data_IF_498551755869
#
_entry.id   IF_498551755869
#
_cell.length_a   1.000
_cell.length_b   1.000
_cell.length_c   1.000
_cell.angle_alpha   90.00
_cell.angle_beta   90.00
_cell.angle_gamma   90.00
#
_symmetry.space_group_name_H-M   'P 1'
#
loop_
_entity.id
_entity.type
_entity.pdbx_description
1 polymer ?
#
# COMPACT_ATOMS: atom_id res chain seq x y z
N UNK A 1 10.99 -20.28 -39.34
CA UNK A 1 11.54 -19.51 -38.11
C UNK A 1 10.90 -17.91 -37.74
N UNK A 2 10.05 -17.59 -39.21
CA UNK A 2 9.27 -16.12 -38.82
C UNK A 2 8.09 -16.00 -37.98
N UNK A 3 7.80 -17.21 -38.65
CA UNK A 3 5.77 -17.24 -38.18
C UNK A 3 5.98 -17.16 -36.42
N UNK A 4 7.11 -17.94 -35.68
CA UNK A 4 6.98 -17.93 -34.15
C UNK A 4 7.27 -16.61 -33.80
N UNK A 5 8.20 -16.42 -34.16
CA UNK A 5 8.31 -14.60 -33.50
C UNK A 5 7.20 -13.67 -34.02
N UNK A 6 6.28 -13.90 -34.79
CA UNK A 6 5.20 -12.71 -35.29
C UNK A 6 4.71 -13.28 -33.99
N UNK A 7 4.28 -14.59 -33.36
CA UNK A 7 3.27 -14.97 -33.02
C UNK A 7 3.62 -14.58 -31.05
N UNK A 8 4.84 -15.30 -31.29
CA UNK A 8 5.64 -14.43 -29.63
C UNK A 8 5.37 -12.48 -29.33
N UNK A 9 5.58 -11.99 -30.45
CA UNK A 9 5.65 -10.42 -30.52
C UNK A 9 4.11 -10.15 -30.03
N UNK A 10 3.03 -10.48 -31.00
CA UNK A 10 1.30 -10.93 -31.34
C UNK A 10 0.94 -11.13 -29.73
N UNK A 11 1.77 -12.39 -28.85
CA UNK A 11 0.89 -12.39 -27.54
C UNK A 11 1.70 -11.58 -26.77
N UNK A 12 2.91 -11.29 -26.52
CA UNK A 12 3.60 -9.74 -25.94
C UNK A 12 2.99 -8.55 -25.82
N UNK A 13 2.40 -8.65 -27.22
CA UNK A 13 1.54 -6.98 -27.38
C UNK A 13 0.35 -7.26 -26.81
N UNK A 14 -0.65 -8.53 -26.90
CA UNK A 14 -1.63 -8.77 -26.42
C UNK A 14 -1.43 -8.63 -24.71
N UNK A 15 -0.72 -9.40 -24.15
CA UNK A 15 -0.08 -9.40 -22.75
C UNK A 15 0.19 -8.06 -22.14
N UNK A 16 0.93 -6.74 -22.77
CA UNK A 16 1.13 -5.85 -22.59
C UNK A 16 -0.41 -4.76 -22.34
N UNK A 17 -1.02 -5.21 -23.89
CA UNK A 17 -2.28 -4.44 -23.70
C UNK A 17 -3.15 -4.93 -22.50
N UNK A 18 -3.19 -6.34 -22.00
CA UNK A 18 -4.10 -6.71 -20.66
C UNK A 18 -3.47 -5.69 -19.55
N UNK A 19 -2.45 -5.27 -19.47
CA UNK A 19 -1.92 -4.67 -18.13
C UNK A 19 -1.70 -3.05 -18.58
N UNK A 20 -2.56 -2.63 -19.18
CA UNK A 20 -2.25 -0.66 -19.55
C UNK A 20 -4.38 -0.80 -18.87
N UNK A 21 -4.13 -1.19 -17.96
CA UNK A 21 -5.03 -0.16 -16.93
C UNK A 21 -3.97 1.26 -16.90
N UNK A 22 -4.94 2.16 -17.40
CA UNK A 22 -3.59 3.47 -17.00
C UNK A 22 -2.93 3.34 -15.99
N UNK A 23 -1.62 3.27 -16.13
CA UNK A 23 -0.71 3.41 -14.91
C UNK A 23 -0.86 4.71 -14.59
N UNK A 24 -1.67 4.74 -13.28
CA UNK A 24 -1.95 5.72 -12.42
C UNK A 24 -0.36 6.28 -12.05
N UNK A 25 -0.12 7.14 -12.46
CA UNK A 25 1.64 7.42 -12.50
C UNK A 25 1.23 8.59 -11.14
N UNK A 26 1.76 8.17 -10.09
CA UNK A 26 1.75 9.57 -9.05
C UNK A 26 2.36 10.71 -9.42
N UNK A 27 3.57 11.05 -10.16
CA UNK A 27 3.65 12.37 -11.50
C UNK A 27 2.69 12.57 -11.85
N UNK A 28 1.85 11.74 -12.90
CA UNK A 28 0.54 12.58 -13.55
C UNK A 28 -0.24 13.17 -12.50
N UNK A 29 -0.51 12.61 -11.43
CA UNK A 29 -1.82 12.97 -10.39
C UNK A 29 -1.11 13.88 -9.71
N UNK A 30 0.44 14.44 -9.73
CA UNK A 30 0.99 15.35 -8.76
C UNK A 30 0.99 16.51 -9.81
N UNK A 31 0.95 16.63 -11.30
CA UNK A 31 0.81 17.45 -12.35
C UNK A 31 -0.52 17.96 -12.22
N UNK A 32 -1.76 16.92 -12.55
CA UNK A 32 -2.55 17.44 -11.95
C UNK A 32 -3.42 18.32 -10.88
N UNK A 33 -2.70 17.67 -9.87
CA UNK A 33 -3.26 17.90 -8.80
C UNK A 33 -2.51 19.35 -7.90
N UNK A 34 -1.22 19.74 -7.98
CA UNK A 34 -0.36 20.42 -8.09
C UNK A 34 -1.06 21.87 -6.88
N UNK A 35 -1.64 22.33 -7.47
CA UNK A 35 -2.60 23.37 -7.41
C UNK A 35 -3.91 23.30 -6.05
N UNK A 36 -4.20 21.99 -5.98
CA UNK A 36 -5.04 21.55 -4.74
C UNK A 36 -4.81 21.84 -3.25
N UNK A 37 -5.83 22.34 -2.57
CA UNK A 37 -5.52 22.49 -1.13
C UNK A 37 -4.41 21.38 -0.50
N UNK A 38 -4.01 21.15 0.75
CA UNK A 38 -3.50 20.25 1.59
C UNK A 38 -4.53 19.34 2.28
N UNK A 39 -6.05 19.75 2.17
CA UNK A 39 -7.21 18.36 2.36
C UNK A 39 -7.61 17.62 1.54
N UNK A 40 -7.60 18.53 -0.10
CA UNK A 40 -7.69 17.20 -0.67
C UNK A 40 -7.02 16.58 -1.79
N UNK A 41 -5.59 17.38 -1.66
CA UNK A 41 -3.99 16.34 -1.95
C UNK A 41 -2.70 16.41 -1.58
N UNK A 42 -2.63 15.36 -1.15
CA UNK A 42 -0.85 15.50 -0.13
C UNK A 42 -0.25 14.39 -0.80
N UNK A 43 1.08 14.67 -0.63
CA UNK A 43 2.54 14.21 -0.97
C UNK A 43 3.08 13.31 -0.08
N UNK A 44 2.97 12.11 0.28
CA UNK A 44 3.94 11.48 1.20
C UNK A 44 5.47 11.85 0.93
N UNK A 45 6.15 12.15 1.58
CA UNK A 45 7.90 12.48 1.92
C UNK A 45 8.68 10.77 1.38
N UNK A 46 9.37 10.86 0.88
CA UNK A 46 10.20 9.78 0.30
C UNK A 46 11.03 9.06 0.27
N UNK A 47 10.57 8.92 2.01
CA UNK A 47 11.15 8.38 3.01
C UNK A 47 10.94 6.56 3.42
N UNK A 48 10.09 6.42 2.60
CA UNK A 48 9.45 5.00 2.39
C UNK A 48 10.37 4.05 1.09
N UNK A 49 10.48 2.98 1.61
CA UNK A 49 10.78 1.76 0.68
C UNK A 49 10.05 0.78 0.36
N UNK A 50 10.01 -0.04 -0.67
CA UNK A 50 9.19 -1.28 -1.31
C UNK A 50 9.88 -2.21 -0.23
N UNK A 51 8.98 -3.40 -0.16
CA UNK A 51 8.90 -4.57 0.65
C UNK A 51 7.96 -5.35 -0.45
N UNK A 52 7.02 -5.42 -0.56
CA UNK A 52 6.37 -6.22 -1.50
C UNK A 52 6.55 -6.34 -2.67
N UNK A 53 5.86 -7.07 -3.34
CA UNK A 53 6.19 -7.96 -4.81
C UNK A 53 5.39 -6.38 -5.57
N UNK A 54 4.36 -6.28 -5.35
CA UNK A 54 3.61 -5.09 -6.33
C UNK A 54 3.70 -3.71 -5.83
N UNK A 55 4.76 -3.25 -7.14
CA UNK A 55 5.32 -1.56 -6.94
C UNK A 55 4.13 -0.58 -7.50
N UNK A 56 3.19 -0.54 -7.98
CA UNK A 56 2.40 -0.29 -8.10
C UNK A 56 0.90 -0.46 -7.47
N UNK A 57 0.07 0.17 -7.01
CA UNK A 57 -0.63 0.02 -6.01
C UNK A 57 -1.80 1.14 -5.68
N UNK A 58 -3.33 1.00 -5.78
CA UNK A 58 -3.68 1.78 -5.05
C UNK A 58 -4.85 1.73 -4.41
N UNK A 59 -5.76 2.29 -3.37
CA UNK A 59 -7.35 1.67 -2.83
C UNK A 59 -7.19 2.98 -1.58
N UNK A 60 -8.86 2.55 -1.11
CA UNK A 60 -9.66 3.33 -0.37
C UNK A 60 -8.94 3.21 0.92
N UNK A 61 -8.75 4.06 1.77
CA UNK A 61 -7.20 4.04 3.19
C UNK A 61 -8.22 3.41 4.29
N UNK A 62 -7.57 2.47 5.10
CA UNK A 62 -8.41 2.00 6.19
C UNK A 62 -6.71 2.20 7.55
N UNK A 63 -7.37 2.77 8.12
CA UNK A 63 -5.72 3.36 9.30
C UNK A 63 -6.00 2.41 10.40
N UNK A 64 -4.84 2.42 11.16
CA UNK A 64 -4.24 1.91 12.26
C UNK A 64 -3.42 2.75 12.86
N UNK A 65 -3.32 2.95 14.05
CA UNK A 65 -2.78 3.47 15.24
C UNK A 65 -2.23 2.73 16.50
N UNK A 66 -0.87 2.37 16.50
CA UNK A 66 -0.32 1.92 17.40
C UNK A 66 0.97 1.73 17.63
N UNK A 67 1.93 1.31 18.62
CA UNK A 67 3.49 2.14 18.98
C UNK A 67 4.24 0.40 19.60
N UNK A 68 4.73 0.02 18.56
CA UNK A 68 5.48 -1.20 18.80
C UNK A 68 4.33 -2.29 19.17
N UNK A 69 3.18 -2.17 18.95
CA UNK A 69 1.94 -3.61 19.20
C UNK A 69 1.25 -3.57 17.97
N UNK A 70 1.71 -4.80 16.90
CA UNK A 70 0.68 -5.33 15.92
C UNK A 70 -0.92 -6.11 16.13
N UNK A 71 -1.29 -6.16 17.03
CA UNK A 71 -2.55 -6.63 17.33
C UNK A 71 -3.30 -6.12 16.33
N UNK A 72 -3.80 -4.98 16.47
CA UNK A 72 -4.61 -4.52 15.18
C UNK A 72 -4.37 -4.10 14.21
N UNK A 73 -3.03 -4.24 13.77
CA UNK A 73 -2.19 -4.53 12.22
C UNK A 73 -2.97 -6.04 11.54
N UNK A 74 -2.32 -6.57 12.58
CA UNK A 74 -3.19 -8.44 12.41
C UNK A 74 -4.69 -8.42 12.42
N UNK A 75 -5.14 -7.69 13.39
CA UNK A 75 -6.71 -7.35 12.92
C UNK A 75 -7.13 -7.31 11.82
N UNK A 76 -6.78 -6.32 11.24
CA UNK A 76 -7.03 -5.64 9.87
C UNK A 76 -6.46 -5.73 8.81
N UNK A 77 -5.59 -6.64 8.56
CA UNK A 77 -5.46 -7.78 7.51
C UNK A 77 -5.98 -8.88 7.45
N UNK A 78 -6.50 -9.17 8.49
CA UNK A 78 -7.12 -10.71 8.40
C UNK A 78 -8.81 -10.23 8.38
N UNK A 79 -8.70 -8.99 8.26
CA UNK A 79 -10.21 -8.42 7.70
C UNK A 79 -10.36 -8.63 6.02
N UNK A 80 -11.74 -8.19 5.58
CA UNK A 80 -12.04 -7.68 4.58
C UNK A 80 -11.22 -6.70 3.88
N UNK A 81 -9.87 -6.82 2.56
CA UNK A 81 -9.26 -6.12 2.01
C UNK A 81 -9.59 -5.46 0.84
N UNK A 82 -10.95 -5.57 1.00
CA UNK A 82 -11.84 -5.01 -0.55
C UNK A 82 -13.04 -4.32 -0.47
N UNK A 83 -13.48 -3.64 -1.63
CA UNK A 83 -14.52 -2.93 -1.34
C UNK A 83 -15.20 -3.56 -2.87
N UNK A 84 -16.48 -4.03 -2.94
CA UNK A 84 -17.22 -4.48 -3.68
C UNK A 84 -17.67 -2.78 -4.67
N UNK A 85 -17.16 -2.97 -6.21
CA UNK A 85 -18.43 -2.35 -6.87
C UNK A 85 -18.77 -2.60 -8.32
N UNK A 86 -19.88 -1.80 -8.69
CA UNK A 86 -20.65 -2.35 -10.05
C UNK A 86 -19.64 -2.84 -10.88
N UNK A 87 -18.11 -2.48 -11.29
CA UNK A 87 -17.15 -2.38 -12.23
C UNK A 87 -16.06 -3.76 -11.46
N UNK A 88 -16.13 -4.16 -10.33
CA UNK A 88 -15.32 -5.22 -9.68
C UNK A 88 -14.78 -4.70 -8.27
N UNK A 89 -13.87 -5.53 -7.56
CA UNK A 89 -13.19 -5.48 -6.27
C UNK A 89 -12.43 -4.37 -6.61
N UNK A 90 -12.38 -3.91 -5.90
CA UNK A 90 -11.20 -2.46 -5.63
C UNK A 90 -10.70 -2.86 -3.96
N UNK A 91 -9.11 -3.59 -4.01
CA UNK A 91 -8.31 -3.59 -2.68
C UNK A 91 -8.40 -2.07 -2.24
N UNK A 92 -8.43 -1.96 -0.62
CA UNK A 92 -8.08 -1.09 0.22
C UNK A 92 -6.66 -1.25 0.37
N UNK A 93 -6.07 -0.29 1.19
CA UNK A 93 -4.71 0.07 1.59
C UNK A 93 -4.97 0.48 2.79
N UNK A 94 -4.01 -0.33 3.44
CA UNK A 94 -3.84 0.02 5.11
C UNK A 94 -2.86 0.89 5.34
N UNK A 95 -3.37 1.84 6.40
CA UNK A 95 -2.17 2.67 6.44
C UNK A 95 -1.72 2.64 8.05
N UNK A 96 -0.68 2.77 8.73
CA UNK A 96 -0.45 2.30 10.08
C UNK A 96 0.49 3.50 10.31
N UNK A 97 0.58 3.88 11.40
CA UNK A 97 0.99 5.24 11.99
C UNK A 97 1.47 4.15 13.18
N UNK A 98 3.05 3.75 13.01
CA UNK A 98 3.70 3.11 14.29
C UNK A 98 4.53 4.16 14.63
N UNK A 99 4.07 5.35 14.58
CA UNK A 99 5.11 6.44 15.69
C UNK A 99 6.43 6.03 15.09
N UNK A 100 6.75 6.35 13.91
CA UNK A 100 8.09 6.04 13.25
C UNK A 100 9.10 5.27 13.89
N UNK A 101 8.84 4.18 14.71
CA UNK A 101 9.82 3.79 15.80
C UNK A 101 10.11 2.52 14.71
N UNK A 102 11.73 2.67 14.86
CA UNK A 102 12.39 1.50 14.35
C UNK A 102 13.17 0.41 14.99
N UNK A 103 12.56 0.29 16.52
CA UNK A 103 12.82 -0.64 17.06
C UNK A 103 12.31 -1.75 16.99
N UNK A 104 10.79 -2.29 16.54
CA UNK A 104 10.50 -3.18 16.56
C UNK A 104 9.19 -3.28 15.18
N UNK A 105 9.47 -5.06 14.10
CA UNK A 105 8.19 -4.75 13.31
C UNK A 105 6.61 -4.91 13.38
N UNK A 106 6.15 -4.11 12.80
CA UNK A 106 4.91 -3.99 13.00
C UNK A 106 4.13 -5.04 11.96
N UNK A 107 4.89 -5.50 10.64
CA UNK A 107 4.38 -6.23 9.52
C UNK A 107 5.41 -7.25 9.38
N UNK A 108 5.15 -8.78 9.03
CA UNK A 108 6.15 -9.97 8.88
C UNK A 108 5.50 -10.67 7.66
N UNK A 109 6.01 -12.10 7.70
CA UNK A 109 5.52 -12.62 6.26
C UNK A 109 4.14 -13.09 6.23
N UNK A 110 4.18 -13.64 7.47
CA UNK A 110 2.81 -14.18 8.13
C UNK A 110 1.20 -12.91 7.35
N UNK A 111 1.85 -11.87 8.24
CA UNK A 111 0.84 -11.03 7.75
C UNK A 111 0.62 -10.15 6.56
N UNK A 112 1.68 -10.15 6.09
CA UNK A 112 1.66 -9.86 4.68
C UNK A 112 0.79 -10.46 3.56
N UNK A 113 1.42 -12.26 3.90
CA UNK A 113 0.48 -12.95 3.10
C UNK A 113 -1.20 -13.22 3.73
N UNK A 114 -1.61 -12.80 4.63
CA UNK A 114 -3.07 -12.52 4.85
C UNK A 114 -3.30 -11.37 4.39
N UNK A 115 -2.62 -10.40 4.42
CA UNK A 115 -3.06 -9.17 3.53
C UNK A 115 -3.46 -9.64 2.23
N UNK A 116 -2.43 -9.99 1.15
CA UNK A 116 -2.48 -10.52 -0.26
C UNK A 116 -3.99 -11.56 -0.24
N UNK A 117 -3.96 -12.78 0.98
CA UNK A 117 -5.00 -13.58 0.79
C UNK A 117 -6.58 -12.90 0.87
N UNK A 118 -6.24 -11.80 1.24
CA UNK A 118 -7.67 -11.06 1.58
C UNK A 118 -8.17 -9.77 0.80
N UNK A 119 -7.19 -9.44 -0.13
CA UNK A 119 -7.82 -8.80 -1.61
C UNK A 119 -6.98 -7.38 -0.71
N UNK A 120 -6.27 -7.02 0.14
CA UNK A 120 -5.51 -5.74 0.13
C UNK A 120 -5.04 -5.94 -0.86
N UNK A 121 -4.82 -4.26 -1.21
CA UNK A 121 -3.97 -3.73 -2.45
C UNK A 121 -2.81 -3.28 -1.78
N UNK A 122 -2.42 -2.60 -1.15
CA UNK A 122 -1.14 -2.71 -0.10
C UNK A 122 -1.23 -2.22 1.41
N UNK A 123 -0.30 -2.08 2.02
CA UNK A 123 0.22 -2.16 3.45
C UNK A 123 1.35 -0.94 3.79
N UNK A 124 0.61 0.12 3.75
CA UNK A 124 1.84 1.43 4.53
C UNK A 124 2.13 1.65 5.73
N UNK A 125 3.92 1.25 6.55
CA UNK A 125 3.99 0.93 7.87
C UNK A 125 4.73 2.07 8.03
N UNK A 126 4.09 3.34 8.72
CA UNK A 126 5.31 4.71 9.38
C UNK A 126 6.12 3.83 10.33
N UNK A 127 6.91 2.47 10.19
CA UNK A 127 7.67 1.69 11.09
C UNK A 127 8.34 1.03 10.11
N UNK A 128 8.78 -0.22 11.02
CA UNK A 128 9.65 -1.36 10.55
C UNK A 128 8.64 -2.66 10.27
N UNK A 129 9.02 -3.63 8.87
CA UNK A 129 8.95 -4.68 8.80
C UNK A 129 10.01 -5.32 9.13
N UNK A 130 9.36 -7.15 9.22
CA UNK A 130 10.50 -7.70 8.46
C UNK A 130 10.29 -9.08 7.89
N UNK A 131 11.52 -10.00 7.57
CA UNK A 131 10.76 -11.43 7.01
C UNK A 131 10.65 -10.66 5.43
N UNK A 132 11.89 -10.36 4.77
CA UNK A 132 12.07 -9.11 3.28
C UNK A 132 11.96 -9.78 2.18
N UNK A 133 12.59 -11.01 2.54
CA UNK A 133 12.43 -12.26 1.25
C UNK A 133 11.06 -12.72 1.35
N UNK A 134 10.30 -13.19 2.00
CA UNK A 134 9.14 -13.82 1.92
C UNK A 134 8.46 -12.05 1.24
N UNK A 135 8.62 -10.92 2.16
CA UNK A 135 7.50 -10.02 1.39
C UNK A 135 7.53 -9.64 0.08
N UNK A 136 8.47 -10.00 -0.59
CA UNK A 136 8.98 -9.47 -1.71
C UNK A 136 8.44 -10.18 -3.01
N UNK A 137 7.94 -11.58 -2.59
CA UNK A 137 7.40 -12.88 -3.14
C UNK A 137 5.75 -12.31 -3.40
N UNK A 138 4.97 -11.95 -2.29
CA UNK A 138 3.67 -11.65 -1.96
C UNK A 138 3.08 -10.27 -3.11
N UNK A 139 2.21 -11.10 -3.60
CA UNK A 139 1.08 -10.30 -3.99
C UNK A 139 0.86 -8.89 -3.99
N UNK A 140 0.95 -7.77 -2.92
CA UNK A 140 0.49 -6.66 -1.94
C UNK A 140 1.92 -5.75 -2.33
N UNK A 141 1.36 -4.92 -2.09
CA UNK A 141 1.82 -3.52 -1.82
C UNK A 141 2.40 -3.37 -0.41
N UNK A 142 3.65 -3.14 -0.22
CA UNK A 142 4.14 -2.90 1.20
C UNK A 142 5.45 -2.09 0.96
N UNK A 143 5.04 -0.79 1.62
CA UNK A 143 5.86 0.40 1.82
C UNK A 143 6.38 0.67 3.32
N UNK A 144 7.62 0.59 3.73
CA UNK A 144 7.86 0.90 5.33
C UNK A 144 8.73 1.77 5.05
N UNK A 145 9.45 2.36 6.02
CA UNK A 145 10.79 3.17 6.45
C UNK A 145 11.70 2.34 6.42
N UNK A 146 11.70 1.26 7.54
CA UNK A 146 12.75 0.14 7.20
C UNK A 146 12.43 -1.42 7.72
N UNK A 147 13.35 -2.36 8.04
CA UNK A 147 13.49 -3.58 7.89
C UNK A 147 14.01 -3.67 10.09
N UNK A 148 12.98 -4.37 10.27
CA UNK A 148 14.42 -4.88 11.48
C UNK A 148 13.70 -6.01 12.20
N UNK A 149 14.17 -7.14 12.56
CA UNK A 149 14.20 -8.43 12.54
C UNK A 149 13.32 -8.57 14.16
N UNK A 150 13.34 -6.93 14.81
CA UNK A 150 12.79 -7.59 16.62
C UNK A 150 11.49 -7.63 16.28
N UNK A 151 10.16 -8.49 16.67
CA UNK A 151 9.17 -8.62 16.75
C UNK A 151 8.03 -7.64 18.02
N UNK A 152 7.28 -7.50 17.40
CA UNK A 152 6.49 -6.35 18.30
C UNK A 152 5.90 -7.63 19.85
N UNK A 153 5.55 -7.43 21.16
CA UNK A 153 4.73 -8.08 21.73
C UNK A 153 3.49 -7.11 21.65
N UNK A 154 2.57 -8.49 21.49
CA UNK A 154 1.00 -8.36 21.37
C UNK A 154 0.48 -8.03 22.79
N UNK A 155 0.11 -6.73 22.72
CA UNK A 155 -0.57 -6.16 24.06
C UNK A 155 -1.80 -5.67 24.07
N UNK A 156 -2.98 -6.26 22.58
CA UNK A 156 -4.28 -5.39 22.15
C UNK A 156 -4.41 -4.25 22.31
N UNK A 157 -3.32 -3.20 21.68
CA UNK A 157 -3.23 -1.64 22.43
C UNK A 157 -3.01 -0.69 21.34
N UNK A 158 -3.43 -0.10 20.87
CA UNK A 158 -3.87 0.61 19.75
C UNK A 158 -5.04 1.24 19.38
N UNK A 159 -6.05 2.27 18.79
CA UNK A 159 -6.67 2.66 17.82
C UNK A 159 -6.43 2.12 16.37
N UNK A 160 -8.20 2.58 15.60
CA UNK A 160 -8.51 2.03 14.38
C UNK A 160 -9.58 3.18 13.50
N UNK A 161 -9.61 3.22 12.46
CA UNK A 161 -10.41 3.97 11.94
C UNK A 161 -10.46 5.42 12.38
N UNK A 162 -9.67 6.07 12.64
CA UNK A 162 -9.09 7.74 12.79
C UNK A 162 -8.37 8.27 11.95
N UNK A 163 -8.24 9.60 11.76
CA UNK A 163 -7.22 10.33 11.01
C UNK A 163 -5.51 10.08 11.80
N UNK A 164 -4.72 9.69 10.85
CA UNK A 164 -3.37 9.53 11.30
C UNK A 164 -2.45 10.34 10.75
N UNK A 165 -1.41 10.77 11.22
CA UNK A 165 -0.60 11.59 11.10
C UNK A 165 0.85 10.78 10.52
N UNK A 166 1.31 10.39 9.25
CA UNK A 166 2.37 9.63 9.09
C UNK A 166 3.32 10.48 8.01
N UNK A 167 4.60 10.59 9.11
CA UNK A 167 6.06 11.57 8.32
C UNK A 167 5.21 12.97 7.98
N UNK A 168 4.75 13.35 9.04
CA UNK A 168 4.15 14.61 9.19
C UNK A 168 3.14 14.85 8.05
N UNK A 169 2.34 14.13 7.28
CA UNK A 169 1.10 14.16 6.21
C UNK A 169 0.04 13.09 7.11
N UNK A 170 -0.93 14.50 6.97
CA UNK A 170 -2.66 13.72 7.42
C UNK A 170 -2.73 12.88 6.59
N UNK A 171 -3.41 11.57 7.32
CA UNK A 171 -4.00 10.67 6.46
C UNK A 171 -5.79 10.25 7.08
N UNK A 172 -6.70 9.92 6.42
CA UNK A 172 -8.15 9.63 7.03
C UNK A 172 -8.39 8.45 6.49
N UNK A 173 -9.26 8.18 7.63
CA UNK A 173 -10.11 7.10 6.92
C UNK A 173 -11.03 7.52 5.62
N UNK A 174 -11.00 6.19 4.52
CA UNK A 174 -11.68 6.81 3.06
C UNK A 174 -11.13 7.66 2.50
N UNK A 175 -9.82 8.23 2.85
CA UNK A 175 -8.82 8.87 1.23
C UNK A 175 -8.48 7.91 0.52
N UNK A 176 -8.18 7.94 -0.48
CA UNK A 176 -7.43 7.22 -1.97
C UNK A 176 -5.85 7.29 -1.38
N UNK A 177 -5.23 6.38 -1.20
CA UNK A 177 -4.06 6.40 -1.35
C UNK A 177 -3.36 6.04 -2.76
N UNK A 178 -2.69 6.51 -3.71
CA UNK A 178 -2.20 6.21 -4.64
C UNK A 178 -0.80 5.59 -4.85
N UNK A 179 0.11 4.38 -4.95
CA UNK A 179 1.71 4.43 -4.89
C UNK A 179 2.56 4.04 -6.13
N UNK A 180 3.24 4.38 -6.68
CA UNK A 180 3.88 3.24 -7.50
C UNK A 180 5.45 3.92 -7.36
N UNK A 181 6.69 3.62 -8.27
CA UNK A 181 7.91 3.65 -8.13
C UNK A 181 8.68 5.25 -7.60
N UNK A 182 7.89 5.93 -8.00
CA UNK A 182 8.12 7.45 -7.76
C UNK A 182 7.69 7.82 -6.63
N UNK A 183 6.28 7.58 -5.81
CA UNK A 183 6.27 7.85 -4.22
C UNK A 183 5.15 7.25 -4.21
N UNK A 184 4.28 7.80 -2.97
CA UNK A 184 2.77 7.95 -2.63
C UNK A 184 2.26 9.32 -2.23
N UNK A 185 1.10 9.24 -2.75
CA UNK A 185 0.47 9.92 -2.67
C UNK A 185 -0.99 9.97 -2.35
N UNK A 186 -1.53 10.80 -1.21
CA UNK A 186 -2.80 10.96 -0.65
C UNK A 186 -4.07 11.83 -1.28
N UNK A 187 -5.66 11.57 -1.93
CA UNK A 187 -6.22 11.82 -2.04
C UNK A 187 -7.39 11.86 -1.49
N UNK A 188 -8.37 13.02 -0.85
CA UNK A 188 -9.71 12.87 -0.15
C UNK A 188 -10.76 12.66 -0.83
N UNK A 189 -10.60 12.58 -2.06
CA UNK A 189 -11.59 11.54 -3.42
C UNK A 189 -11.28 10.69 -3.87
N UNK A 190 -11.98 9.68 -4.54
CA UNK A 190 -10.97 8.80 -6.11
C UNK A 190 -11.03 9.95 -6.97
N UNK A 191 -9.44 9.48 -7.41
CA UNK A 191 -9.00 10.31 -9.17
C UNK A 191 -9.41 9.35 -9.96
N UNK A 192 -9.35 8.30 -10.47
CA UNK A 192 -9.55 7.08 -10.82
C UNK A 192 -10.82 5.68 -10.72
#
# INVERSE_FOLDING_TARGET
MFAVALQFFAEYEQKRMFYMTPSLATCDLCDAHKNDSPEQFRVLPPVFRDFGHRLAFSGQVVTVKCFEDNSLVKAAVDSCGFIDTPQGRIGKVLVVDGAGSLRRALLGGNLAAAAAKNGWAGVVIDGCVRDVAELAVLDVGIRALASMPMPTEKQNQGLKDLAVQIQGVWVRPGDWLYADADGMVVSASRLV
#
